data_IF_138865309992
#
_entry.id   IF_138865309992
#
_cell.length_a   1.000
_cell.length_b   1.000
_cell.length_c   1.000
_cell.angle_alpha   90.00
_cell.angle_beta   90.00
_cell.angle_gamma   90.00
#
_symmetry.space_group_name_H-M   'P 1'
#
loop_
_entity.id
_entity.type
_entity.pdbx_description
1 polymer ?
#
# COMPACT_ATOMS: atom_id res chain seq x y z
N UNK A 1 -12.00 -5.94 -6.07
CA UNK A 1 -12.31 -6.11 -4.60
C UNK A 1 -10.61 -6.52 -3.52
N UNK A 2 -10.59 -5.85 -3.11
CA UNK A 2 -9.32 -5.19 -2.36
C UNK A 2 -9.32 -6.77 -1.29
N UNK A 3 -8.64 -8.06 -0.35
CA UNK A 3 -9.57 -9.28 -0.13
C UNK A 3 -9.78 -8.77 0.99
N UNK A 4 -9.04 -7.57 1.42
CA UNK A 4 -9.51 -7.07 2.90
C UNK A 4 -10.96 -6.28 2.96
N UNK A 5 -11.85 -5.44 2.04
CA UNK A 5 -12.75 -4.80 1.85
C UNK A 5 -13.76 -6.13 1.08
N UNK A 6 -14.35 -6.91 1.98
CA UNK A 6 -15.40 -7.43 0.97
C UNK A 6 -16.70 -6.90 1.45
N UNK A 7 -17.56 -6.95 0.41
CA UNK A 7 -18.92 -6.13 0.25
C UNK A 7 -19.84 -6.67 1.08
N UNK A 8 -19.60 -8.31 1.59
CA UNK A 8 -20.65 -8.79 2.85
C UNK A 8 -20.55 -8.04 4.10
N UNK A 9 -19.29 -7.95 4.01
CA UNK A 9 -19.10 -6.97 5.36
C UNK A 9 -20.10 -5.59 5.79
N UNK A 10 -19.75 -4.81 4.77
CA UNK A 10 -20.97 -3.69 4.83
C UNK A 10 -22.08 -3.48 4.08
N UNK A 11 -22.75 -5.19 4.43
CA UNK A 11 -24.10 -5.37 4.73
C UNK A 11 -24.84 -4.97 5.73
N UNK A 12 -26.08 -4.60 6.45
CA UNK A 12 -26.39 -4.57 7.55
C UNK A 12 -26.77 -5.56 8.43
N UNK A 13 -26.52 -6.02 9.26
CA UNK A 13 -27.17 -7.31 10.03
C UNK A 13 -27.89 -7.39 10.40
N UNK A 14 -28.74 -8.67 9.83
CA UNK A 14 -30.09 -8.94 9.98
C UNK A 14 -30.55 -8.79 11.39
N UNK A 15 -31.48 -8.05 11.64
CA UNK A 15 -32.11 -7.70 13.20
C UNK A 15 -31.34 -6.28 13.83
N UNK A 16 -30.40 -5.39 13.11
CA UNK A 16 -30.92 -4.09 13.20
C UNK A 16 -31.90 -2.99 12.95
N UNK A 17 -32.73 -3.41 14.20
CA UNK A 17 -33.70 -2.35 14.25
C UNK A 17 -33.17 -0.83 14.19
N UNK A 18 -33.82 0.65 13.67
CA UNK A 18 -33.17 1.78 13.95
C UNK A 18 -32.16 2.39 14.19
N UNK A 19 -31.25 1.91 13.18
CA UNK A 19 -29.63 2.77 13.90
C UNK A 19 -29.81 4.33 13.52
N UNK A 20 -29.68 5.26 15.21
CA UNK A 20 -29.97 6.34 15.07
C UNK A 20 -28.73 6.93 14.44
N UNK A 21 -29.33 8.23 13.90
CA UNK A 21 -28.63 9.41 13.01
C UNK A 21 -27.06 9.45 13.52
N UNK A 22 -26.19 9.35 13.30
CA UNK A 22 -24.76 8.81 14.57
C UNK A 22 -24.14 7.58 14.31
N UNK A 23 -24.89 6.35 14.26
CA UNK A 23 -23.78 5.20 14.20
C UNK A 23 -23.78 5.09 12.97
N UNK A 24 -24.29 5.03 11.54
CA UNK A 24 -23.94 5.02 10.56
C UNK A 24 -22.60 5.35 10.04
N UNK A 25 -22.06 4.53 8.95
CA UNK A 25 -20.86 4.99 8.34
C UNK A 25 -21.15 5.86 7.64
N UNK A 26 -20.36 7.45 7.25
CA UNK A 26 -20.20 7.91 5.99
C UNK A 26 -19.14 8.47 5.48
N UNK A 27 -19.24 8.87 4.23
CA UNK A 27 -17.99 9.18 3.45
C UNK A 27 -16.93 10.03 3.97
N UNK A 28 -17.32 11.29 4.52
CA UNK A 28 -16.68 11.96 5.17
C UNK A 28 -15.76 11.79 6.29
N UNK A 29 -16.69 10.73 7.17
CA UNK A 29 -15.91 10.02 8.36
C UNK A 29 -14.55 8.94 7.73
N UNK A 30 -14.77 8.13 6.99
CA UNK A 30 -14.11 7.30 6.06
C UNK A 30 -12.95 8.02 5.67
N UNK A 31 -12.90 9.63 5.22
CA UNK A 31 -11.82 10.13 4.72
C UNK A 31 -10.90 10.63 5.40
N UNK A 32 -11.60 11.37 6.69
CA UNK A 32 -11.36 12.14 7.96
C UNK A 32 -10.25 10.62 8.56
N UNK A 33 -11.05 9.66 8.71
CA UNK A 33 -10.24 8.66 9.47
C UNK A 33 -8.94 8.14 8.36
N UNK A 34 -9.06 8.27 7.04
CA UNK A 34 -7.60 7.58 6.19
C UNK A 34 -6.77 8.77 6.26
N UNK A 35 -7.15 9.78 6.40
CA UNK A 35 -6.26 11.16 6.33
C UNK A 35 -5.18 11.07 7.74
N UNK A 36 -6.41 10.72 8.60
CA UNK A 36 -5.15 10.67 9.96
C UNK A 36 -4.86 9.31 10.43
N UNK A 37 -4.92 7.67 9.59
CA UNK A 37 -4.19 6.88 9.61
C UNK A 37 -2.78 7.33 8.50
N UNK A 38 -2.88 8.01 7.39
CA UNK A 38 -1.87 8.02 6.84
C UNK A 38 -0.76 9.62 7.26
N UNK A 39 -1.42 10.19 8.17
CA UNK A 39 -0.32 11.36 8.65
C UNK A 39 0.00 10.24 9.56
N UNK A 40 -0.08 9.34 10.82
CA UNK A 40 0.38 8.59 11.49
C UNK A 40 1.32 7.94 10.86
N UNK A 41 0.77 7.07 9.77
CA UNK A 41 1.62 6.18 9.05
C UNK A 41 2.68 6.89 8.50
N UNK A 42 2.87 8.30 8.20
CA UNK A 42 4.30 9.27 7.57
C UNK A 42 4.69 9.60 8.77
N UNK A 43 4.17 10.11 9.96
CA UNK A 43 5.29 10.50 11.03
C UNK A 43 5.77 9.13 11.18
N UNK A 44 5.52 8.33 11.81
CA UNK A 44 6.19 6.64 11.92
C UNK A 44 7.14 6.36 11.10
N UNK A 45 6.95 6.69 9.58
CA UNK A 45 7.97 6.66 8.43
C UNK A 45 8.91 7.93 8.23
N UNK A 46 8.59 8.57 8.76
CA UNK A 46 10.20 9.85 8.98
C UNK A 46 10.75 9.71 9.78
N UNK A 47 10.40 8.81 11.47
CA UNK A 47 10.79 8.01 12.59
C UNK A 47 11.89 7.49 12.13
N UNK A 48 11.70 6.26 11.44
CA UNK A 48 12.35 5.39 10.74
C UNK A 48 13.08 5.40 10.06
N UNK A 49 12.97 6.83 9.22
CA UNK A 49 13.87 6.98 8.20
C UNK A 49 15.16 8.06 8.94
N UNK A 50 14.66 8.67 10.02
CA UNK A 50 15.45 8.69 10.44
C UNK A 50 16.27 8.63 11.49
N UNK A 51 16.09 7.51 11.90
CA UNK A 51 16.89 6.56 12.77
C UNK A 51 17.71 5.49 11.96
N UNK A 52 16.99 5.12 10.75
CA UNK A 52 18.03 4.39 9.62
C UNK A 52 19.16 5.21 9.18
N UNK A 53 19.41 6.30 9.02
CA UNK A 53 20.08 7.20 8.45
C UNK A 53 21.08 7.69 9.96
N UNK A 54 20.45 7.98 10.98
CA UNK A 54 21.73 7.85 12.10
C UNK A 54 21.68 7.15 13.17
N UNK A 55 21.35 5.86 13.16
CA UNK A 55 21.61 4.86 13.74
C UNK A 55 23.36 4.38 13.98
N UNK A 56 23.89 4.55 14.40
CA UNK A 56 25.12 4.17 15.44
C UNK A 56 25.23 2.34 15.22
N UNK A 57 24.24 1.99 15.06
CA UNK A 57 23.96 0.50 14.91
C UNK A 57 23.54 0.04 13.97
N UNK A 58 24.61 -0.60 12.65
CA UNK A 58 24.21 -0.97 11.61
C UNK A 58 22.71 -2.11 11.44
N UNK A 59 22.48 -3.20 12.34
CA UNK A 59 21.15 -3.66 12.48
C UNK A 59 20.06 -3.47 13.36
N UNK A 60 19.86 -1.54 13.55
CA UNK A 60 18.39 -1.62 13.99
C UNK A 60 17.58 -1.24 12.76
N UNK A 61 18.06 -0.45 11.56
CA UNK A 61 16.99 -0.53 10.51
C UNK A 61 16.39 -2.26 10.39
N UNK A 62 17.10 -2.95 10.42
CA UNK A 62 16.51 -4.62 10.04
C UNK A 62 15.19 -4.86 11.35
N UNK A 63 16.01 -4.25 12.26
CA UNK A 63 14.36 -5.04 13.41
C UNK A 63 13.76 -3.85 13.27
N UNK A 64 13.37 -2.79 12.98
CA UNK A 64 12.31 -1.86 12.70
C UNK A 64 11.39 -2.32 11.40
N UNK A 65 12.45 -2.88 10.33
CA UNK A 65 11.83 -2.99 9.44
C UNK A 65 11.01 -4.51 9.41
N UNK A 66 11.49 -5.84 9.87
CA UNK A 66 11.03 -7.00 10.64
C UNK A 66 9.79 -6.75 11.42
N UNK A 67 10.14 -5.94 12.34
CA UNK A 67 9.38 -5.49 13.22
C UNK A 67 7.63 -4.96 12.91
N UNK A 68 8.06 -4.10 12.03
CA UNK A 68 6.90 -3.21 10.99
C UNK A 68 6.36 -4.30 10.16
N UNK A 69 7.08 -5.17 9.20
CA UNK A 69 6.39 -5.80 8.17
C UNK A 69 5.39 -7.05 9.00
N UNK A 70 6.16 -7.70 10.24
CA UNK A 70 5.47 -8.49 10.83
C UNK A 70 4.30 -8.50 12.12
N UNK A 71 4.84 -7.58 12.22
CA UNK A 71 3.40 -7.13 13.44
C UNK A 71 2.73 -6.32 12.41
N UNK A 72 2.80 -5.86 11.42
CA UNK A 72 1.77 -4.71 10.51
C UNK A 72 1.25 -6.50 9.89
N UNK A 73 1.83 -7.27 9.52
CA UNK A 73 1.15 -8.50 8.69
C UNK A 73 -0.19 -9.16 9.85
N UNK A 74 0.29 -9.15 10.95
CA UNK A 74 -0.58 -9.42 12.07
C UNK A 74 -1.53 -8.96 12.49
N UNK A 75 -1.58 -7.69 12.35
CA UNK A 75 -2.44 -6.72 12.62
C UNK A 75 -3.51 -6.36 11.78
N UNK A 76 -3.27 -6.52 10.28
CA UNK A 76 -3.77 -6.76 9.10
C UNK A 76 -4.64 -7.93 9.01
N UNK A 77 -4.29 -9.10 9.65
CA UNK A 77 -4.85 -10.50 9.51
C UNK A 77 -5.97 -9.89 10.60
N UNK A 78 -5.75 -9.64 11.78
CA UNK A 78 -6.67 -9.48 13.08
C UNK A 78 -7.84 -8.71 12.70
N UNK A 79 -7.64 -7.51 11.78
CA UNK A 79 -8.27 -6.35 11.44
C UNK A 79 -9.33 -6.73 10.11
N UNK A 80 -8.85 -7.72 9.21
CA UNK A 80 -9.17 -8.49 8.51
C UNK A 80 -10.39 -9.34 8.73
N UNK A 81 -9.97 -10.39 9.82
CA UNK A 81 -11.26 -11.07 10.22
C UNK A 81 -12.15 -10.96 11.29
N UNK A 82 -11.78 -9.83 12.15
CA UNK A 82 -12.53 -8.84 13.16
C UNK A 82 -12.80 -7.41 12.77
N UNK A 83 -13.36 -7.26 11.76
CA UNK A 83 -13.78 -5.70 11.40
C UNK A 83 -13.69 -5.02 12.84
N UNK A 84 -14.75 -5.41 13.61
CA UNK A 84 -14.77 -4.51 14.77
C UNK A 84 -13.83 -4.18 16.01
N UNK A 85 -12.64 -4.63 15.51
CA UNK A 85 -11.26 -3.92 16.08
C UNK A 85 -10.45 -3.08 15.39
N UNK A 86 -10.75 -2.78 14.26
CA UNK A 86 -10.69 -1.85 13.07
C UNK A 86 -10.21 -0.27 13.95
N UNK A 87 -10.98 0.37 14.75
CA UNK A 87 -11.04 1.49 15.25
C UNK A 87 -9.57 1.89 16.54
N UNK A 88 -9.46 0.51 16.82
CA UNK A 88 -8.13 0.18 17.92
C UNK A 88 -7.06 -0.24 17.33
N UNK A 89 -7.20 -1.37 16.45
CA UNK A 89 -6.10 -1.74 15.66
C UNK A 89 -5.62 -0.61 14.38
N UNK A 90 -6.45 -0.42 13.69
CA UNK A 90 -5.88 0.31 12.18
C UNK A 90 -4.71 1.62 12.68
N UNK A 91 -4.58 2.32 14.22
CA UNK A 91 -3.85 2.98 14.11
C UNK A 91 -2.44 2.52 14.34
N UNK A 92 -2.61 1.42 14.97
CA UNK A 92 -1.21 0.93 15.46
C UNK A 92 -0.96 0.05 13.96
N UNK A 93 -1.52 -0.45 13.63
CA UNK A 93 -1.34 -0.51 12.02
C UNK A 93 -0.05 0.10 11.05
N UNK A 94 -1.14 1.41 11.30
CA UNK A 94 -0.50 2.37 10.33
C UNK A 94 0.80 2.74 11.05
N UNK A 95 1.46 3.01 12.13
CA UNK A 95 2.46 3.55 12.51
C UNK A 95 3.52 2.24 12.53
N UNK A 96 3.12 0.77 12.68
CA UNK A 96 3.87 -0.36 12.53
C UNK A 96 3.98 -0.32 10.60
N UNK A 97 2.99 -0.19 10.01
CA UNK A 97 3.36 0.06 8.52
C UNK A 97 4.79 1.15 7.84
N UNK A 98 4.34 2.28 8.24
CA UNK A 98 5.19 3.32 8.81
C UNK A 98 6.69 3.37 9.01
N UNK A 99 6.77 2.34 10.05
CA UNK A 99 7.84 1.69 10.71
C UNK A 99 8.89 1.21 9.31
N UNK A 100 7.83 0.08 8.82
CA UNK A 100 8.62 -0.95 7.49
C UNK A 100 8.63 -0.01 6.24
N UNK A 101 7.75 1.45 6.01
CA UNK A 101 8.18 2.00 5.07
C UNK A 101 9.55 3.11 4.67
N UNK A 102 9.48 3.51 6.34
CA UNK A 102 10.47 4.29 6.22
C UNK A 102 12.10 3.86 6.14
N UNK A 103 11.85 2.77 6.85
CA UNK A 103 13.13 1.87 6.29
C UNK A 103 13.61 1.32 4.70
N UNK A 104 12.33 0.73 4.51
CA UNK A 104 12.12 0.68 3.09
C UNK A 104 12.66 1.49 2.09
N UNK A 105 12.38 2.99 2.22
CA UNK A 105 12.37 4.15 1.47
C UNK A 105 13.88 4.69 1.52
N UNK A 106 14.43 4.51 3.09
CA UNK A 106 15.63 4.94 2.78
C UNK A 106 16.47 3.98 2.78
N UNK A 107 16.71 2.44 2.21
CA UNK A 107 17.39 1.57 1.84
C UNK A 107 17.00 1.99 0.18
N UNK A 108 16.30 2.08 -0.11
CA UNK A 108 15.95 2.89 -1.98
C UNK A 108 16.75 3.76 -2.21
N UNK A 109 16.72 4.95 -0.95
CA UNK A 109 17.40 5.90 -1.38
C UNK A 109 19.08 5.79 -1.40
N UNK A 110 19.26 4.84 -0.10
CA UNK A 110 20.62 4.98 -0.40
C UNK A 110 21.28 4.37 -1.59
N UNK A 111 20.47 3.21 -2.22
CA UNK A 111 20.62 2.76 -3.41
C UNK A 111 20.96 3.53 -4.78
N UNK A 112 19.78 4.73 -4.67
CA UNK A 112 19.87 5.73 -5.85
C UNK A 112 20.80 6.97 -5.52
N UNK A 113 21.07 7.29 -4.41
CA UNK A 113 22.53 8.03 -4.04
C UNK A 113 23.55 7.67 -4.41
N UNK A 114 24.26 6.30 -4.42
CA UNK A 114 25.18 5.44 -4.59
C UNK A 114 25.29 5.76 -5.71
N UNK A 115 24.38 5.09 -6.45
CA UNK A 115 24.34 5.01 -8.32
C UNK A 115 24.52 6.30 -8.58
N UNK A 116 24.11 7.56 -8.64
CA UNK A 116 24.43 8.65 -8.56
C UNK A 116 26.04 9.28 -8.45
N UNK A 117 26.29 8.96 -7.37
CA UNK A 117 27.55 9.00 -6.88
C UNK A 117 28.63 8.53 -7.81
N UNK A 118 28.60 7.18 -8.21
CA UNK A 118 28.99 6.34 -9.42
C UNK A 118 29.03 6.98 -10.71
N UNK A 119 28.09 7.75 -11.26
CA UNK A 119 28.30 8.60 -11.99
C UNK A 119 28.52 9.98 -12.30
N UNK A 120 29.10 10.34 -11.16
CA UNK A 120 29.79 11.65 -10.76
C UNK A 120 29.01 13.09 -10.78
N UNK A 121 27.69 12.59 -10.31
CA UNK A 121 26.51 13.26 -9.98
C UNK A 121 26.66 13.98 -8.52
N UNK A 122 26.69 15.21 -8.33
CA UNK A 122 26.60 15.67 -6.81
C UNK A 122 25.74 15.55 -6.05
N UNK A 123 25.13 15.08 -5.21
CA UNK A 123 24.33 14.72 -4.28
C UNK A 123 24.73 14.92 -3.27
N UNK A 124 23.52 15.16 -2.60
CA UNK A 124 23.67 15.65 -1.07
C UNK A 124 23.56 14.20 -0.51
N UNK A 125 24.77 13.38 -0.14
CA UNK A 125 24.25 11.95 0.93
C UNK A 125 23.12 11.73 1.76
N UNK A 126 22.59 13.02 2.79
CA UNK A 126 21.57 12.90 3.41
C UNK A 126 20.04 13.70 2.76
N UNK A 127 20.54 13.63 1.12
CA UNK A 127 19.09 14.51 0.84
C UNK A 127 18.31 13.30 0.77
N UNK A 128 17.41 13.63 0.43
CA UNK A 128 15.83 12.73 -0.73
C UNK A 128 16.08 12.42 -2.19
N UNK A 129 16.67 11.30 -2.63
CA UNK A 129 16.40 11.24 -3.81
C UNK A 129 15.60 11.79 -4.69
N UNK A 130 15.49 11.90 -6.00
CA UNK A 130 14.60 11.91 -7.15
C UNK A 130 13.49 10.93 -7.04
N UNK A 131 14.33 9.92 -6.89
CA UNK A 131 13.43 8.66 -6.53
C UNK A 131 12.23 8.30 -5.60
N UNK A 132 12.60 9.00 -4.62
CA UNK A 132 11.65 8.60 -3.07
C UNK A 132 10.36 10.09 -3.82
N UNK A 133 11.14 10.91 -3.97
CA UNK A 133 10.39 12.16 -4.05
C UNK A 133 9.29 11.89 -5.26
N UNK A 134 9.57 11.24 -6.22
CA UNK A 134 8.93 10.61 -7.61
C UNK A 134 8.21 9.89 -7.63
N UNK A 135 8.34 9.01 -6.25
CA UNK A 135 7.62 7.75 -6.10
C UNK A 135 6.45 8.24 -5.66
N UNK A 136 6.70 9.18 -4.26
CA UNK A 136 5.66 9.76 -3.63
C UNK A 136 4.49 10.91 -4.31
N UNK A 137 5.22 11.39 -4.96
CA UNK A 137 4.13 12.41 -6.27
C UNK A 137 3.55 11.21 -7.34
N UNK A 138 4.09 10.75 -7.45
CA UNK A 138 3.34 9.74 -8.33
C UNK A 138 2.20 8.77 -7.91
N UNK A 139 2.29 8.71 -6.59
CA UNK A 139 1.30 7.72 -5.67
C UNK A 139 0.17 8.65 -5.50
N UNK A 140 0.80 10.08 -4.98
CA UNK A 140 -0.68 11.08 -5.14
C UNK A 140 -1.12 11.63 -6.14
N UNK A 141 -0.70 11.72 -7.70
CA UNK A 141 -1.50 11.82 -8.60
C UNK A 141 -2.22 10.74 -9.16
N UNK A 142 -1.71 9.57 -9.06
CA UNK A 142 -2.33 8.57 -9.53
C UNK A 142 -3.22 8.45 -8.83
N UNK A 143 -3.62 8.57 -7.05
CA UNK A 143 -4.49 8.52 -6.16
C UNK A 143 -5.99 9.57 -6.85
N UNK A 144 -5.37 10.99 -6.88
CA UNK A 144 -6.22 11.59 -7.75
C UNK A 144 -7.10 11.56 -9.07
N UNK A 145 -5.99 11.47 -9.88
CA UNK A 145 -6.66 10.85 -11.18
C UNK A 145 -7.88 9.13 -10.96
N UNK A 146 -7.55 8.84 -10.08
CA UNK A 146 -8.18 7.44 -9.87
C UNK A 146 -9.33 7.67 -9.20
N UNK A 147 -9.89 9.11 -8.09
CA UNK A 147 -10.57 9.53 -7.76
C UNK A 147 -11.36 10.47 -8.31
N UNK A 148 -10.84 10.90 -9.41
CA UNK A 148 -11.43 11.51 -10.76
C UNK A 148 -12.24 11.18 -11.49
N UNK A 149 -11.36 9.41 -12.17
CA UNK A 149 -12.22 8.89 -12.67
C UNK A 149 -13.30 7.64 -12.00
N UNK A 150 -13.46 8.14 -11.05
CA UNK A 150 -14.08 7.68 -10.34
C UNK A 150 -15.72 8.19 -10.10
N UNK A 151 -15.20 9.70 -9.72
CA UNK A 151 -15.97 10.47 -9.45
C UNK A 151 -17.09 10.75 -10.77
N UNK A 152 -16.51 11.16 -12.00
CA UNK A 152 -17.13 11.73 -13.25
C UNK A 152 -17.75 10.09 -13.76
N UNK A 153 -16.94 8.89 -13.21
CA UNK A 153 -18.37 7.39 -13.71
C UNK A 153 -17.93 7.56 -15.13
N UNK A 154 -16.01 8.06 -15.37
CA UNK A 154 -15.28 7.42 -16.47
C UNK A 154 -15.33 6.12 -16.78
N UNK A 155 -15.00 5.72 -15.54
CA UNK A 155 -15.22 3.69 -15.12
C UNK A 155 -16.52 3.33 -14.24
N UNK A 156 -16.92 2.47 -14.70
CA UNK A 156 -17.86 2.03 -14.36
C UNK A 156 -17.18 1.05 -12.87
N UNK A 157 -17.26 0.87 -11.34
CA UNK A 157 -17.27 -0.23 -10.85
C UNK A 157 -18.37 -1.06 -11.01
N UNK A 158 -18.68 -2.05 -11.70
CA UNK A 158 -19.84 -2.60 -12.01
C UNK A 158 -18.91 -4.40 -11.17
N UNK A 159 -19.87 -5.61 -11.51
CA UNK A 159 -19.41 -7.36 -11.19
C UNK A 159 -18.43 -7.35 -11.85
N UNK A 160 -18.56 -7.11 -13.32
CA UNK A 160 -17.28 -7.41 -14.23
C UNK A 160 -15.95 -6.93 -14.16
N UNK A 161 -15.89 -5.73 -13.96
CA UNK A 161 -14.79 -4.74 -13.06
C UNK A 161 -13.98 -5.54 -12.27
N UNK A 162 -15.30 -5.67 -10.79
CA UNK A 162 -14.93 -6.31 -9.84
C UNK A 162 -14.35 -7.43 -9.79
N UNK A 163 -14.71 -8.27 -10.95
CA UNK A 163 -14.12 -9.96 -10.99
C UNK A 163 -13.00 -9.78 -11.79
N UNK A 164 -12.65 -9.27 -12.87
CA UNK A 164 -11.30 -8.97 -13.50
C UNK A 164 -9.88 -8.37 -12.14
N UNK A 165 -10.45 -7.64 -11.53
CA UNK A 165 -9.73 -6.76 -10.73
C UNK A 165 -9.20 -8.44 -9.28
N UNK A 166 -10.24 -8.78 -8.75
CA UNK A 166 -10.50 -9.75 -8.03
C UNK A 166 -9.20 -11.30 -8.72
N UNK A 167 -9.67 -11.48 -9.56
CA UNK A 167 -8.40 -12.70 -10.14
C UNK A 167 -7.42 -11.89 -10.43
N UNK A 168 -7.20 -10.57 -11.08
CA UNK A 168 -5.87 -10.01 -10.78
C UNK A 168 -5.23 -10.06 -10.18
N UNK A 169 -5.63 -9.46 -8.73
CA UNK A 169 -5.07 -9.84 -7.25
C UNK A 169 -4.55 -11.02 -6.45
N UNK A 170 -5.59 -11.82 -7.51
CA UNK A 170 -5.06 -13.51 -6.90
C UNK A 170 -3.62 -13.69 -7.64
N UNK A 171 -3.94 -13.23 -8.81
CA UNK A 171 -2.33 -13.59 -9.33
C UNK A 171 -1.30 -13.21 -8.91
N UNK A 172 -1.60 -11.98 -8.89
CA UNK A 172 -0.19 -11.05 -8.25
C UNK A 172 -0.09 -11.66 -6.70
N UNK A 173 -0.91 -11.74 -6.03
CA UNK A 173 -0.63 -13.04 -5.05
C UNK A 173 0.01 -14.06 -4.97
N UNK A 174 -0.30 -14.93 -5.73
CA UNK A 174 0.26 -16.27 -6.34
C UNK A 174 1.83 -15.98 -7.23
N UNK A 175 1.95 -14.75 -7.95
CA UNK A 175 3.35 -14.66 -8.80
C UNK A 175 4.47 -14.20 -7.64
N UNK A 176 3.63 -13.41 -6.12
CA UNK A 176 4.84 -12.77 -5.35
C UNK A 176 5.03 -14.12 -4.73
N UNK A 177 4.11 -14.67 -4.21
CA UNK A 177 4.62 -16.45 -3.65
C UNK A 177 5.71 -16.97 -4.06
N UNK A 178 5.30 -17.32 -5.63
CA UNK A 178 6.18 -17.86 -5.77
C UNK A 178 7.58 -16.97 -6.20
N UNK A 179 7.60 -16.14 -6.13
CA UNK A 179 9.08 -15.13 -5.85
C UNK A 179 9.91 -15.48 -4.78
N UNK A 180 8.88 -15.09 -3.88
CA UNK A 180 9.43 -15.71 -2.60
C UNK A 180 10.23 -17.17 -2.47
N UNK A 181 9.39 -18.70 -3.04
CA UNK A 181 10.10 -19.41 -3.04
C UNK A 181 10.82 -19.80 -3.87
N UNK A 182 11.17 -19.02 -4.74
CA UNK A 182 12.23 -18.49 -6.05
C UNK A 182 13.35 -18.30 -5.06
N UNK A 183 12.94 -17.14 -4.31
CA UNK A 183 14.65 -15.98 -3.85
C UNK A 183 14.85 -16.90 -2.55
N UNK A 184 13.72 -18.33 -1.42
CA UNK A 184 14.20 -19.16 -0.92
C UNK A 184 15.27 -20.82 -1.13
N UNK A 185 14.66 -20.88 -2.05
CA UNK A 185 14.95 -22.46 -2.87
C UNK A 185 16.01 -22.32 -4.15
N UNK A 186 15.32 -21.34 -4.91
CA UNK A 186 16.22 -21.23 -5.96
C UNK A 186 17.23 -20.71 -7.30
N UNK A 187 17.97 -20.12 -5.41
CA UNK A 187 19.26 -19.35 -5.82
C UNK A 187 19.05 -17.74 -6.62
N UNK A 188 20.26 -16.65 -6.11
CA UNK A 188 20.43 -15.81 -7.38
C UNK A 188 20.81 -15.17 -8.32
N UNK A 189 20.90 -16.69 -9.28
CA UNK A 189 21.61 -16.27 -10.37
C UNK A 189 20.56 -17.36 -11.62
N UNK A 190 19.63 -17.76 -11.39
CA UNK A 190 18.35 -18.20 -11.75
C UNK A 190 17.99 -17.04 -12.51
N UNK A 191 17.54 -17.26 -14.12
CA UNK A 191 16.16 -16.79 -14.70
C UNK A 191 15.37 -15.99 -14.21
N UNK A 192 14.51 -17.09 -13.40
CA UNK A 192 13.34 -16.46 -12.24
C UNK A 192 13.57 -16.34 -11.36
N UNK A 193 14.85 -15.79 -10.62
CA UNK A 193 15.38 -15.06 -10.22
C UNK A 193 15.40 -13.04 -10.28
N UNK A 194 15.62 -13.38 -11.77
CA UNK A 194 15.66 -11.90 -12.23
C UNK A 194 14.66 -11.75 -12.77
N UNK A 195 13.74 -12.30 -13.02
CA UNK A 195 12.40 -12.16 -13.38
C UNK A 195 11.32 -11.07 -12.15
N UNK A 196 11.72 -11.41 -10.81
CA UNK A 196 11.16 -11.32 -10.05
C UNK A 196 11.96 -9.80 -9.16
N UNK A 197 13.14 -10.31 -8.89
CA UNK A 197 14.02 -9.02 -8.58
C UNK A 197 14.88 -8.09 -9.16
N UNK A 198 15.04 -8.57 -10.91
CA UNK A 198 16.20 -7.77 -11.53
C UNK A 198 15.28 -6.67 -12.24
N UNK A 199 16.54 -6.48 -13.30
CA UNK A 199 15.93 -5.41 -14.11
C UNK A 199 15.38 -5.23 -15.69
N UNK A 200 15.55 -6.84 -15.51
CA UNK A 200 15.32 -6.87 -17.28
C UNK A 200 13.64 -6.00 -17.99
N UNK A 201 13.55 -5.88 -18.90
CA UNK A 201 12.28 -5.31 -19.38
C UNK A 201 11.06 -5.66 -19.34
N UNK A 202 11.29 -7.11 -19.36
CA UNK A 202 9.52 -8.33 -19.00
C UNK A 202 9.49 -7.88 -17.19
N UNK A 203 10.57 -7.47 -16.52
CA UNK A 203 10.42 -7.23 -14.87
C UNK A 203 9.93 -6.08 -14.61
N UNK A 204 10.46 -4.78 -15.90
CA UNK A 204 9.74 -3.66 -15.77
C UNK A 204 8.54 -3.57 -16.16
N UNK A 205 8.02 -4.32 -17.25
CA UNK A 205 6.74 -4.38 -17.90
C UNK A 205 5.68 -5.32 -17.18
N UNK A 206 6.06 -6.12 -16.29
CA UNK A 206 5.38 -6.84 -15.03
C UNK A 206 4.68 -5.93 -14.35
N UNK A 207 5.95 -5.20 -13.90
CA UNK A 207 5.56 -4.10 -12.85
C UNK A 207 4.83 -2.88 -13.02
N UNK A 208 4.68 -2.37 -14.27
CA UNK A 208 3.79 -1.62 -14.67
C UNK A 208 2.60 -2.00 -14.74
N UNK A 209 1.87 -3.48 -15.30
CA UNK A 209 1.27 -4.16 -15.30
C UNK A 209 0.56 -3.84 -13.21
N UNK A 210 1.37 -4.27 -12.79
CA UNK A 210 0.85 -4.09 -10.86
C UNK A 210 0.24 -2.76 -10.76
N UNK A 211 0.93 -2.23 -10.96
CA UNK A 211 1.09 -0.72 -10.42
C UNK A 211 -0.55 -0.56 -11.39
N UNK A 212 -0.81 -0.38 -12.48
CA UNK A 212 -1.89 -0.32 -12.89
C UNK A 212 -3.23 -1.17 -12.63
N UNK A 213 -3.12 -2.42 -12.33
CA UNK A 213 -3.70 -3.07 -10.84
C UNK A 213 -4.13 -2.23 -9.50
N UNK A 214 -2.77 -1.99 -9.18
CA UNK A 214 -3.13 -1.64 -7.90
C UNK A 214 -3.80 -0.26 -7.90
N UNK A 215 -3.47 0.59 -8.74
CA UNK A 215 -4.48 1.38 -8.96
C UNK A 215 -5.73 1.76 -9.13
N UNK A 216 -5.88 0.88 -10.44
CA UNK A 216 -7.77 0.56 -10.33
C UNK A 216 -8.37 -0.20 -9.30
N UNK A 217 -7.74 -1.13 -7.84
CA UNK A 217 -7.47 -1.24 -6.65
C UNK A 217 -8.36 -0.05 -5.79
N UNK A 218 -7.74 0.67 -5.84
CA UNK A 218 -8.06 2.57 -5.70
C UNK A 218 -10.27 2.33 -5.80
N UNK A 219 -10.18 2.80 -7.04
CA UNK A 219 -11.54 2.48 -7.43
C UNK A 219 -12.53 1.77 -6.78
N UNK A 220 -12.36 -0.07 -6.58
CA UNK A 220 -12.73 -0.77 -5.58
C UNK A 220 -12.79 -0.12 -4.13
N UNK A 221 -11.90 0.72 -3.53
CA UNK A 221 -12.11 1.02 -2.12
C UNK A 221 -13.20 2.11 -2.16
N UNK A 222 -12.94 3.14 -2.93
CA UNK A 222 -13.72 4.58 -3.11
C UNK A 222 -15.27 4.11 -3.50
N UNK A 223 -15.66 2.42 -4.10
CA UNK A 223 -16.81 2.65 -4.79
C UNK A 223 -17.59 1.46 -3.28
N UNK A 224 -16.24 1.22 -2.44
CA UNK A 224 -17.36 0.35 -1.18
C UNK A 224 -17.00 1.65 -0.11
N UNK A 225 -16.69 2.30 0.02
CA UNK A 225 -16.67 3.85 0.99
C UNK A 225 -17.78 3.94 0.83
N UNK A 226 -18.20 4.26 -0.69
CA UNK A 226 -19.60 5.01 -1.25
C UNK A 226 -20.97 4.14 -0.86
N UNK A 227 -20.80 2.77 -1.05
CA UNK A 227 -21.55 1.58 -0.95
C UNK A 227 -21.89 1.65 0.61
N UNK A 228 -20.86 1.17 1.38
CA UNK A 228 -21.08 1.10 3.00
C UNK A 228 -21.85 2.36 3.27
N UNK A 229 -21.89 3.72 2.93
CA UNK A 229 -22.17 4.63 3.32
C UNK A 229 -23.69 4.62 3.30
N UNK A 230 -24.22 4.38 1.93
CA UNK A 230 -25.50 4.06 1.27
C UNK A 230 -26.64 2.93 1.67
N UNK A 231 -25.99 1.60 2.42
CA UNK A 231 -26.19 0.86 3.19
C UNK A 231 -26.69 0.55 4.39
N UNK A 232 -26.10 1.88 5.32
CA UNK A 232 -25.82 2.13 6.39
C UNK A 232 -24.89 1.12 7.25
N UNK A 233 -23.91 0.91 6.51
CA UNK A 233 -23.01 0.18 7.50
C UNK A 233 -22.42 0.82 8.54
N UNK A 234 -22.15 -0.26 9.85
CA UNK A 234 -22.00 0.93 11.59
C UNK A 234 -20.36 1.48 11.45
N UNK A 235 -20.93 2.57 11.95
CA UNK A 235 -19.59 3.38 12.18
C UNK A 235 -18.37 3.29 12.23
N UNK A 236 -17.78 1.63 13.26
CA UNK A 236 -16.82 1.32 12.95
C UNK A 236 -16.09 0.77 11.78
N UNK A 237 -16.70 0.62 10.48
CA UNK A 237 -17.05 0.33 9.51
C UNK A 237 -15.36 1.40 8.45
N UNK A 238 -16.08 2.31 9.10
CA UNK A 238 -15.34 3.69 8.76
C UNK A 238 -13.60 3.84 9.27
N UNK A 239 -13.29 3.06 9.67
CA UNK A 239 -12.05 2.87 10.51
C UNK A 239 -11.63 1.24 9.16
N UNK A 240 -12.33 0.35 9.14
CA UNK A 240 -12.55 -0.95 8.20
C UNK A 240 -11.46 -0.76 6.73
N UNK A 241 -12.81 0.69 6.20
CA UNK A 241 -12.89 0.80 4.88
C UNK A 241 -11.53 2.30 4.85
N UNK A 242 -10.95 2.74 5.94
CA UNK A 242 -9.86 3.78 5.94
C UNK A 242 -8.70 2.81 5.86
N UNK A 243 -8.38 1.57 6.82
CA UNK A 243 -7.52 0.54 6.63
C UNK A 243 -7.31 -0.09 5.43
N UNK A 244 -8.53 -0.12 5.05
CA UNK A 244 -8.72 -0.93 3.57
C UNK A 244 -7.39 -0.01 2.14
N UNK A 245 -8.49 1.15 2.72
CA UNK A 245 -7.65 2.21 1.42
C UNK A 245 -6.12 2.53 1.90
N UNK A 246 -5.74 2.71 2.74
CA UNK A 246 -4.95 2.85 3.47
C UNK A 246 -3.26 1.81 2.83
N UNK A 247 -3.79 0.42 3.13
CA UNK A 247 -3.19 -0.62 2.73
C UNK A 247 -2.78 -0.86 1.40
N UNK A 248 -4.16 -0.61 0.32
CA UNK A 248 -4.04 -0.24 -1.27
C UNK A 248 -2.79 1.29 -1.46
N UNK A 249 -3.21 1.97 -0.75
CA UNK A 249 -1.80 3.13 -0.80
C UNK A 249 -0.76 2.40 -0.85
N UNK A 250 -0.48 1.97 0.27
CA UNK A 250 0.76 1.72 0.67
C UNK A 250 1.34 0.75 -0.50
N UNK A 251 0.60 0.18 -0.89
CA UNK A 251 0.74 -1.23 -2.27
C UNK A 251 1.14 -0.14 -2.94
N UNK A 252 0.70 0.45 -3.73
CA UNK A 252 0.68 1.00 -4.92
C UNK A 252 1.55 2.44 -5.01
N UNK A 253 2.26 2.55 -3.56
CA UNK A 253 3.90 3.64 -3.45
C UNK A 253 4.81 2.57 -3.41
N UNK A 254 4.86 1.39 -3.17
CA UNK A 254 5.89 0.13 -3.31
C UNK A 254 6.06 0.05 -4.31
N UNK A 255 4.85 -0.43 -5.24
CA UNK A 255 5.24 -0.92 -6.56
C UNK A 255 5.67 0.28 -7.61
N UNK A 256 5.35 2.00 -7.42
CA UNK A 256 5.67 3.08 -8.30
C UNK A 256 7.11 2.82 -7.52
N UNK A 257 7.44 3.44 -6.39
CA UNK A 257 8.85 2.94 -5.74
C UNK A 257 10.10 2.13 -6.52
N UNK A 258 9.96 0.59 -6.47
CA UNK A 258 10.14 -0.65 -7.47
C UNK A 258 10.33 -0.07 -9.08
N UNK A 259 9.38 0.41 -9.52
CA UNK A 259 9.56 0.61 -10.49
C UNK A 259 10.36 1.53 -10.79
N UNK A 260 10.14 2.50 -10.49
CA UNK A 260 10.99 3.81 -10.79
C UNK A 260 12.63 3.36 -10.69
N UNK A 261 12.72 2.51 -9.20
CA UNK A 261 14.45 2.07 -9.18
C UNK A 261 14.82 1.43 -10.15
N UNK A 262 13.78 0.35 -10.58
CA UNK A 262 14.49 -0.12 -11.92
C UNK A 262 14.44 0.42 -12.82
N UNK A 263 13.86 1.79 -13.44
CA UNK A 263 13.93 2.62 -14.08
C UNK A 263 15.57 3.12 -14.37
N UNK A 264 15.18 3.35 -13.39
CA UNK A 264 17.01 4.49 -13.06
C UNK A 264 18.10 3.36 -13.04
N UNK A 265 18.28 2.23 -12.52
CA UNK A 265 18.90 1.37 -12.48
C UNK A 265 19.88 0.63 -13.83
N UNK A 266 18.86 0.94 -14.49
CA UNK A 266 18.78 0.43 -16.26
C UNK A 266 19.45 1.98 -17.26
N UNK A 267 19.48 3.05 -16.66
CA UNK A 267 20.10 4.42 -17.12
C UNK A 267 21.17 4.77 -16.68
#
# INVERSE_FOLDING_TARGET
MNPILQEKKFSPTEGQIIIEEGECMTIRGSIIKTSLLLVLLLVAACCAWKVTNTSINPSAPMYYLIGGVIGGFILAMIITFKPKTAPYLSPIYAAAEGLALGCISAVYNGYAIAAAQAKGTAVDPNGISSLISGAILLTVITTFVMLFLYRTGAIKVNDKFNRIIKVALISILVFYAIGILVALFGGTDGQFYQLFFGNSILAIVINIIIVGIAAFSLMQDFDLIVKGSQTGAPKYMEWYAAFGLMVTLVWLYLEILRLLSRIQSRN
#
